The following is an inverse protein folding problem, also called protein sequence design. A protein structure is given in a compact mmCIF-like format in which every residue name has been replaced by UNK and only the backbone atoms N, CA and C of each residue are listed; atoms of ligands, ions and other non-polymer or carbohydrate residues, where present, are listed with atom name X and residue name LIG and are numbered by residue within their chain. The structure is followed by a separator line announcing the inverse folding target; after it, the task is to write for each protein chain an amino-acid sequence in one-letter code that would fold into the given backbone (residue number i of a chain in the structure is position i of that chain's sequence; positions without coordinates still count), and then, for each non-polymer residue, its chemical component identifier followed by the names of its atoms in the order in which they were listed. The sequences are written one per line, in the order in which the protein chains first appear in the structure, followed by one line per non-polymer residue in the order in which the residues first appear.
data_IF_791950213224
#
_entry.id   IF_791950213224
#
_cell.length_a   1.000
_cell.length_b   1.000
_cell.length_c   1.000
_cell.angle_alpha   90.00
_cell.angle_beta   90.00
_cell.angle_gamma   90.00
#
_symmetry.space_group_name_H-M   'P 1'
#
loop_
_entity.id
_entity.type
_entity.pdbx_description
1 polymer ?
#
# COMPACT_ATOMS: atom_id res chain seq x y z
N UNK A 1 49.97 -9.98 -5.50
CA UNK A 1 47.80 -9.69 -6.07
C UNK A 1 47.51 -9.20 -4.87
N UNK A 2 47.62 -9.04 -3.39
CA UNK A 2 47.05 -8.88 -2.24
C UNK A 2 46.89 -6.46 -2.29
N UNK A 3 47.89 -5.98 -2.96
CA UNK A 3 47.71 -4.89 -2.75
C UNK A 3 46.96 -4.09 -3.98
N UNK A 4 46.82 -4.93 -4.97
CA UNK A 4 46.19 -5.06 -6.08
C UNK A 4 44.42 -5.41 -6.26
N UNK A 5 44.16 -6.22 -5.10
CA UNK A 5 42.93 -6.62 -4.03
C UNK A 5 42.42 -5.54 -3.53
N UNK A 6 43.59 -4.77 -2.96
CA UNK A 6 43.14 -3.85 -1.68
C UNK A 6 42.98 -2.20 -2.63
N UNK A 7 43.62 -2.39 -3.42
CA UNK A 7 43.60 -0.39 -4.18
C UNK A 7 41.78 -0.93 -4.94
N UNK A 8 41.38 -1.98 -5.27
CA UNK A 8 40.42 -2.36 -5.67
C UNK A 8 39.11 -1.90 -5.28
N UNK A 9 39.37 -2.87 -4.24
CA UNK A 9 38.33 -2.65 -2.75
C UNK A 9 38.08 -1.08 -2.34
N UNK A 10 38.85 -0.40 -2.21
CA UNK A 10 39.46 0.85 -1.73
C UNK A 10 38.59 2.19 -2.60
N UNK A 11 38.96 1.60 -4.00
CA UNK A 11 38.27 2.11 -5.20
C UNK A 11 36.70 2.19 -5.00
N UNK A 12 36.07 0.97 -5.46
CA UNK A 12 34.81 0.92 -5.05
C UNK A 12 34.34 0.99 -3.76
N UNK A 13 34.95 1.30 -2.44
CA UNK A 13 34.33 1.88 -1.31
C UNK A 13 33.90 3.34 -1.35
N UNK A 14 35.25 3.68 -1.97
CA UNK A 14 35.26 5.26 -2.38
C UNK A 14 34.31 5.62 -3.30
N UNK A 15 33.87 5.20 -4.54
CA UNK A 15 32.83 5.16 -5.25
C UNK A 15 31.63 4.94 -4.99
N UNK A 16 31.17 4.11 -3.84
CA UNK A 16 30.34 3.32 -2.87
C UNK A 16 29.89 4.28 -2.10
N UNK A 17 30.89 5.39 -1.11
CA UNK A 17 30.66 6.52 -0.67
C UNK A 17 30.05 7.54 -1.28
N UNK A 18 30.40 7.95 -2.23
CA UNK A 18 30.11 9.34 -3.02
C UNK A 18 29.06 8.90 -4.14
N UNK A 19 28.60 7.93 -3.87
CA UNK A 19 27.14 7.55 -4.55
C UNK A 19 26.16 7.75 -3.59
N UNK A 20 26.60 7.15 -2.33
CA UNK A 20 25.47 7.18 -1.29
C UNK A 20 25.22 9.13 -0.79
N UNK A 21 26.62 9.51 -0.55
CA UNK A 21 26.22 10.91 0.15
C UNK A 21 25.89 11.78 -1.14
N UNK A 22 25.85 11.71 -2.87
CA UNK A 22 25.36 12.66 -3.51
C UNK A 22 23.74 11.71 -3.34
N UNK A 23 23.29 10.82 -3.54
CA UNK A 23 21.52 10.37 -2.92
C UNK A 23 21.21 11.02 -2.12
N UNK A 24 21.75 10.59 -0.77
CA UNK A 24 21.66 11.20 0.46
C UNK A 24 21.37 12.93 0.92
N UNK A 25 22.38 13.14 0.01
CA UNK A 25 22.07 15.14 0.09
C UNK A 25 21.46 15.55 -1.06
N UNK A 26 20.16 14.73 -1.88
CA UNK A 26 19.35 15.39 -2.85
C UNK A 26 18.83 16.47 -2.31
N UNK A 27 17.77 16.46 -1.06
CA UNK A 27 17.25 17.33 -0.46
C UNK A 27 17.76 19.13 0.31
N UNK A 28 18.84 18.72 -0.05
CA UNK A 28 19.63 19.91 1.13
C UNK A 28 20.00 20.99 0.59
N UNK A 29 19.39 21.15 -0.39
CA UNK A 29 19.49 22.74 -1.65
C UNK A 29 18.13 22.60 -1.49
N UNK A 30 17.20 22.34 -1.14
CA UNK A 30 15.58 22.68 -1.10
C UNK A 30 15.01 22.93 -0.52
N UNK A 31 15.56 23.49 0.80
CA UNK A 31 14.36 24.29 1.89
C UNK A 31 13.85 23.84 2.39
N UNK A 32 13.39 22.53 2.38
CA UNK A 32 12.94 21.45 3.17
C UNK A 32 12.98 20.54 3.83
N UNK A 33 12.72 20.58 5.49
CA UNK A 33 13.10 19.53 6.27
C UNK A 33 13.38 17.95 5.41
N UNK A 34 14.53 17.16 5.52
CA UNK A 34 14.53 16.05 4.68
C UNK A 34 15.31 14.89 5.86
N UNK A 35 15.28 13.48 5.76
CA UNK A 35 15.78 12.51 6.51
C UNK A 35 17.08 12.51 5.79
N UNK A 36 18.76 12.66 7.01
CA UNK A 36 19.68 12.07 6.13
C UNK A 36 19.87 10.77 6.31
N UNK A 37 21.35 10.60 5.90
CA UNK A 37 21.25 9.01 5.62
C UNK A 37 21.01 8.11 6.73
N UNK A 38 21.46 8.55 7.99
CA UNK A 38 21.25 7.61 9.15
C UNK A 38 19.95 8.08 9.45
N UNK A 39 19.36 8.81 9.46
CA UNK A 39 17.85 9.13 9.82
C UNK A 39 16.62 8.07 9.13
N UNK A 40 17.27 7.47 7.74
CA UNK A 40 16.37 7.23 6.60
C UNK A 40 16.96 5.61 6.85
N UNK A 41 18.02 4.99 7.50
CA UNK A 41 18.57 4.08 7.84
C UNK A 41 17.49 3.65 9.33
N UNK A 42 17.38 4.28 9.55
CA UNK A 42 16.54 4.47 11.06
C UNK A 42 14.99 4.39 10.74
N UNK A 43 14.52 5.21 10.04
CA UNK A 43 13.41 4.91 9.45
C UNK A 43 12.91 3.50 8.65
N UNK A 44 13.80 3.28 8.14
CA UNK A 44 13.82 1.82 7.37
C UNK A 44 13.58 0.67 8.61
N UNK A 45 14.40 0.46 9.64
CA UNK A 45 14.24 -0.06 10.47
C UNK A 45 13.15 0.13 11.59
N UNK A 46 12.82 1.62 11.96
CA UNK A 46 11.50 1.44 12.78
C UNK A 46 10.44 0.99 11.70
N UNK A 47 10.29 0.95 10.58
CA UNK A 47 9.51 0.48 9.68
C UNK A 47 8.91 -1.09 9.71
N UNK A 48 10.12 -2.06 9.77
CA UNK A 48 10.49 -3.06 9.63
C UNK A 48 9.78 -3.52 11.54
N UNK A 49 10.30 -2.53 12.31
CA UNK A 49 9.89 -2.97 13.77
C UNK A 49 8.89 -2.54 14.59
N UNK A 50 8.06 -1.86 13.68
CA UNK A 50 7.34 -1.01 14.51
C UNK A 50 5.61 -0.56 13.90
N UNK A 51 4.31 -0.82 14.17
CA UNK A 51 3.39 -0.30 13.24
C UNK A 51 3.90 0.67 12.45
N UNK A 52 3.77 0.43 11.21
CA UNK A 52 3.90 1.98 10.34
C UNK A 52 3.19 3.03 10.58
N UNK A 53 1.95 3.04 11.06
CA UNK A 53 1.31 4.11 11.00
C UNK A 53 1.77 4.94 12.52
N UNK A 54 2.47 4.29 13.46
CA UNK A 54 3.42 4.98 14.30
C UNK A 54 4.45 5.89 14.16
N UNK A 55 4.66 5.17 12.86
CA UNK A 55 6.31 5.73 12.55
C UNK A 55 5.91 6.67 11.82
N UNK A 56 5.22 6.65 10.83
CA UNK A 56 4.77 8.06 9.80
C UNK A 56 4.23 8.85 10.95
N UNK A 57 3.39 8.85 11.78
CA UNK A 57 3.10 9.49 12.76
C UNK A 57 4.31 10.22 13.65
N UNK A 58 5.26 9.63 13.77
CA UNK A 58 6.28 10.16 14.43
C UNK A 58 7.16 10.98 13.68
N UNK A 59 7.12 10.74 12.38
CA UNK A 59 8.34 11.53 11.48
C UNK A 59 7.19 12.89 11.18
N UNK A 60 5.80 12.70 11.23
CA UNK A 60 5.15 13.84 11.42
C UNK A 60 5.63 14.83 12.15
N UNK A 61 5.39 14.06 13.09
CA UNK A 61 5.50 15.25 14.48
C UNK A 61 7.23 15.80 14.53
N UNK A 62 7.81 15.14 14.08
CA UNK A 62 9.41 16.00 13.70
C UNK A 62 9.60 16.33 12.67
N UNK A 63 9.28 16.36 11.68
CA UNK A 63 9.39 17.17 10.03
C UNK A 63 8.92 18.00 9.77
N UNK A 64 7.65 17.61 10.40
CA UNK A 64 5.63 18.63 9.63
C UNK A 64 5.38 17.96 8.89
N UNK A 65 4.45 18.91 8.37
CA UNK A 65 3.24 18.81 7.45
C UNK A 65 4.37 18.16 6.05
N UNK A 66 5.56 18.45 5.86
CA UNK A 66 6.53 18.52 4.54
C UNK A 66 7.50 18.34 4.69
N UNK A 67 7.86 16.91 4.02
CA UNK A 67 9.98 16.20 4.50
C UNK A 67 9.98 15.56 3.01
N UNK A 68 11.70 15.81 3.06
CA UNK A 68 12.20 14.43 2.35
C UNK A 68 12.19 13.56 2.76
N UNK A 69 12.48 12.35 1.97
CA UNK A 69 12.33 11.14 2.59
C UNK A 69 13.27 10.13 1.23
N UNK A 70 13.05 9.08 1.50
CA UNK A 70 13.87 8.06 0.06
C UNK A 70 12.70 6.73 0.25
N UNK A 71 12.63 6.68 -0.93
CA UNK A 71 12.32 5.22 -1.07
C UNK A 71 13.21 4.19 -2.22
N UNK A 72 14.09 3.67 -1.21
CA UNK A 72 15.78 3.14 -1.37
C UNK A 72 16.59 4.14 -1.43
N UNK A 73 16.88 4.30 -2.90
CA UNK A 73 17.95 5.59 -3.16
C UNK A 73 16.80 6.20 -4.05
N UNK A 74 15.85 6.45 -4.05
CA UNK A 74 14.58 7.15 -5.26
C UNK A 74 14.38 8.65 -4.28
N UNK A 75 14.70 9.79 -4.29
CA UNK A 75 14.37 10.82 -2.99
C UNK A 75 12.84 10.63 -3.39
N UNK A 76 12.28 11.03 -2.31
CA UNK A 76 10.66 10.71 -2.19
C UNK A 76 10.18 12.21 -0.97
N UNK A 77 9.18 12.96 -1.72
CA UNK A 77 8.29 14.15 -0.67
C UNK A 77 7.26 13.31 0.34
N UNK A 78 7.28 13.79 1.54
CA UNK A 78 6.59 13.33 2.27
C UNK A 78 5.12 14.34 2.45
N UNK A 79 4.55 14.28 2.17
CA UNK A 79 3.28 15.37 1.72
C UNK A 79 2.21 14.96 3.25
N UNK A 80 1.58 16.03 4.22
CA UNK A 80 0.58 15.96 4.66
C UNK A 80 -0.19 17.11 4.52
N UNK A 81 0.06 18.24 4.19
CA UNK A 81 -0.78 19.66 3.70
C UNK A 81 -1.60 19.08 2.66
N UNK A 82 -3.28 19.58 3.36
CA UNK A 82 -3.77 19.26 2.39
C UNK A 82 -4.42 19.90 1.23
N UNK A 83 -3.75 20.63 0.94
CA UNK A 83 -3.95 22.07 -0.31
C UNK A 83 -2.82 21.36 -1.21
N UNK A 84 -1.56 20.94 -0.99
CA UNK A 84 -0.94 20.01 -1.45
C UNK A 84 -1.07 18.74 -2.29
N UNK A 85 -2.01 18.21 -1.30
CA UNK A 85 -2.84 16.64 -1.49
C UNK A 85 -3.70 16.68 -2.39
N UNK A 86 -4.48 17.81 -1.96
CA UNK A 86 -5.50 18.06 -3.25
C UNK A 86 -4.71 18.09 -4.94
N UNK A 87 -3.74 19.21 -4.99
CA UNK A 87 -3.16 19.42 -6.19
C UNK A 87 -2.40 18.21 -6.65
N UNK A 88 -2.45 17.41 -6.13
CA UNK A 88 -1.21 16.23 -6.08
C UNK A 88 -2.56 15.06 -7.01
N UNK A 89 -3.43 15.07 -6.11
CA UNK A 89 -4.35 13.98 -6.21
C UNK A 89 -5.46 14.38 -7.01
N UNK A 90 -5.71 15.63 -7.17
CA UNK A 90 -7.40 16.15 -8.18
C UNK A 90 -6.70 17.37 -8.54
N UNK A 91 -6.07 17.82 -8.86
CA UNK A 91 -6.02 19.24 -9.70
C UNK A 91 -4.79 18.73 -10.83
N UNK A 92 -3.93 18.50 -10.27
CA UNK A 92 -2.38 18.29 -11.40
C UNK A 92 -2.55 16.55 -11.14
N UNK A 93 -3.80 15.79 -11.24
CA UNK A 93 -3.62 14.46 -11.25
C UNK A 93 -2.59 13.89 -12.42
N UNK A 94 -2.62 14.20 -13.12
CA UNK A 94 -2.23 13.81 -14.98
C UNK A 94 -0.53 14.18 -14.73
N UNK A 95 -0.26 14.93 -13.70
CA UNK A 95 1.72 14.51 -13.30
C UNK A 95 1.77 13.42 -12.33
N UNK A 96 0.68 12.97 -11.59
CA UNK A 96 1.40 12.04 -10.52
C UNK A 96 0.00 10.98 -10.69
N UNK A 97 -0.30 10.58 -11.95
CA UNK A 97 -0.90 9.47 -12.00
C UNK A 97 -0.49 7.71 -11.89
N UNK A 98 0.94 7.89 -11.92
CA UNK A 98 1.95 6.26 -11.82
C UNK A 98 2.03 6.62 -10.34
N UNK A 99 2.38 5.16 -9.60
CA UNK A 99 2.78 5.14 -8.56
C UNK A 99 4.23 5.08 -8.36
N UNK A 100 4.33 4.07 -7.40
CA UNK A 100 5.66 3.95 -7.16
C UNK A 100 6.65 2.64 -7.55
N UNK A 101 8.12 3.02 -7.96
CA UNK A 101 8.58 1.64 -8.73
C UNK A 101 8.32 0.15 -8.29
N UNK A 102 7.58 -0.07 -7.21
CA UNK A 102 6.87 -0.98 -6.49
C UNK A 102 6.07 -1.74 -7.41
N UNK A 103 5.80 -1.29 -8.16
CA UNK A 103 4.25 -1.57 -9.27
C UNK A 103 4.98 -2.80 -9.56
N UNK A 104 6.14 -3.01 -10.12
CA UNK A 104 7.03 -3.60 -11.06
C UNK A 104 7.22 -5.22 -10.03
N UNK A 105 7.19 -5.07 -8.70
CA UNK A 105 7.58 -6.28 -7.84
C UNK A 105 6.26 -7.33 -7.76
N UNK A 106 6.82 -8.69 -7.96
CA UNK A 106 5.59 -9.29 -7.71
C UNK A 106 5.17 -10.12 -9.14
N UNK A 107 4.40 -11.15 -8.80
CA UNK A 107 3.81 -11.94 -10.39
C UNK A 107 3.28 -11.53 -11.07
N UNK A 108 3.62 -11.77 -12.30
CA UNK A 108 2.82 -11.26 -13.67
C UNK A 108 1.74 -10.82 -13.41
N UNK A 109 0.49 -11.63 -12.88
CA UNK A 109 -0.39 -11.22 -12.52
C UNK A 109 -0.85 -10.13 -11.79
N UNK A 110 -0.17 -10.16 -10.74
CA UNK A 110 0.16 -8.95 -9.98
C UNK A 110 0.34 -7.27 -10.45
N UNK A 111 1.73 -7.72 -11.26
CA UNK A 111 1.76 -6.15 -12.04
C UNK A 111 0.99 -6.13 -13.06
N UNK A 112 -0.17 -7.20 -13.84
CA UNK A 112 -1.34 -6.71 -14.26
C UNK A 112 -2.30 -6.22 -13.77
N UNK A 113 -2.61 -6.30 -12.40
CA UNK A 113 -3.55 -5.76 -11.58
C UNK A 113 -3.88 -4.19 -11.87
N UNK A 114 -5.26 -3.99 -11.92
CA UNK A 114 -5.15 -2.61 -12.37
C UNK A 114 -4.53 -1.33 -10.84
N UNK A 115 -4.38 -1.96 -9.87
CA UNK A 115 -3.67 -1.54 -8.50
C UNK A 115 -1.84 -1.03 -9.10
N UNK A 116 -1.96 -1.60 -9.83
CA UNK A 116 -0.40 -1.55 -10.03
C UNK A 116 0.11 -1.13 -11.83
N UNK A 117 -1.00 -1.07 -12.54
CA UNK A 117 -1.32 -0.38 -13.90
C UNK A 117 -0.40 0.89 -13.96
N UNK A 118 -0.02 1.75 -14.99
CA UNK A 118 0.49 3.23 -15.20
C UNK A 118 -0.08 3.84 -16.27
N UNK A 119 0.11 4.85 -16.51
CA UNK A 119 -0.77 5.56 -17.98
C UNK A 119 -2.04 5.24 -18.57
N UNK A 120 -1.38 4.88 -19.80
CA UNK A 120 -2.84 4.79 -20.86
C UNK A 120 -3.81 3.15 -20.37
N UNK A 121 -2.54 1.95 -20.01
CA UNK A 121 -3.25 1.13 -19.46
C UNK A 121 -4.08 1.23 -18.30
N UNK A 122 -3.93 1.91 -17.43
CA UNK A 122 -4.43 2.19 -15.77
C UNK A 122 -5.57 2.67 -16.48
N UNK A 123 -5.97 3.50 -17.33
CA UNK A 123 -6.64 4.25 -17.84
C UNK A 123 -8.01 3.65 -18.64
N UNK A 124 -7.46 2.70 -19.38
CA UNK A 124 -8.01 1.79 -20.47
C UNK A 124 -8.49 0.95 -18.90
N UNK A 125 -8.23 0.35 -18.10
CA UNK A 125 -8.29 -0.58 -16.91
C UNK A 125 -9.43 -0.33 -16.25
N UNK A 126 -9.10 1.31 -15.77
CA UNK A 126 -10.32 1.72 -15.17
C UNK A 126 -11.74 2.19 -15.69
N UNK A 127 -11.59 2.54 -17.08
CA UNK A 127 -12.50 2.96 -17.59
C UNK A 127 -13.27 1.83 -17.87
N UNK A 128 -13.25 0.24 -18.05
CA UNK A 128 -13.45 -1.00 -18.16
C UNK A 128 -14.28 -1.30 -16.85
N UNK A 129 -13.48 -0.81 -15.30
CA UNK A 129 -14.26 -1.48 -14.52
C UNK A 129 -14.80 -0.46 -13.75
N UNK A 130 -15.33 1.14 -13.98
CA UNK A 130 -15.87 2.16 -13.70
C UNK A 130 -17.37 2.02 -13.80
N UNK A 131 -17.78 1.45 -15.30
CA UNK A 131 -19.58 0.87 -14.90
C UNK A 131 -19.45 -0.15 -14.24
N UNK A 132 -19.03 -1.02 -13.74
CA UNK A 132 -19.39 -1.44 -12.43
C UNK A 132 -19.70 -1.31 -10.85
N UNK A 133 -19.49 -0.14 -10.79
CA UNK A 133 -19.40 0.88 -9.78
C UNK A 133 -20.47 1.23 -9.69
N UNK A 134 -21.34 1.54 -10.44
CA UNK A 134 -22.41 2.58 -10.40
C UNK A 134 -23.74 2.35 -9.43
N UNK A 135 -24.38 3.33 -9.19
CA UNK A 135 -25.39 3.38 -7.72
C UNK A 135 -26.31 2.27 -8.40
N UNK A 136 -26.48 1.81 -9.26
CA UNK A 136 -27.74 1.35 -9.71
C UNK A 136 -26.72 -0.33 -10.03
N UNK A 137 -25.90 -0.50 -10.33
CA UNK A 137 -24.91 -2.31 -9.89
C UNK A 137 -24.66 -2.33 -8.20
N UNK A 138 -24.36 -1.16 -7.57
CA UNK A 138 -24.24 -1.06 -6.19
C UNK A 138 -25.27 -1.57 -5.31
N UNK A 139 -27.01 -0.66 -5.50
CA UNK A 139 -27.82 -1.46 -5.29
C UNK A 139 -28.07 -2.87 -5.01
N UNK A 140 -27.90 -3.54 -6.25
CA UNK A 140 -27.92 -5.47 -6.77
C UNK A 140 -27.14 -5.93 -5.82
N UNK A 141 -25.79 -4.84 -5.72
CA UNK A 141 -24.58 -5.92 -4.78
C UNK A 141 -24.69 -5.60 -3.31
N UNK A 142 -25.76 -5.07 -2.87
CA UNK A 142 -26.38 -4.46 -1.31
C UNK A 142 -26.92 -5.54 -1.19
N UNK A 143 -28.18 -6.00 -1.77
CA UNK A 143 -28.96 -7.70 -2.08
C UNK A 143 -28.27 -8.67 -1.34
N UNK A 144 -27.42 -8.77 -1.99
CA UNK A 144 -26.26 -10.20 -1.93
C UNK A 144 -25.36 -9.99 -0.52
N UNK A 145 -24.80 -8.79 -0.13
CA UNK A 145 -23.85 -8.44 1.28
C UNK A 145 -25.39 -8.75 2.11
N UNK A 146 -26.24 -8.37 1.94
CA UNK A 146 -27.54 -8.20 3.27
C UNK A 146 -27.60 -9.71 3.35
N UNK A 147 -27.91 -10.75 2.44
CA UNK A 147 -27.83 -11.95 2.60
C UNK A 147 -26.58 -12.71 3.33
N UNK A 148 -25.25 -12.28 2.62
CA UNK A 148 -24.77 -12.80 3.84
C UNK A 148 -24.12 -12.01 5.25
N UNK A 149 -24.54 -10.57 5.76
CA UNK A 149 -24.80 -10.27 6.49
C UNK A 149 -25.32 -10.48 7.66
N UNK A 150 -26.92 -10.74 7.20
CA UNK A 150 -27.82 -11.83 8.07
C UNK A 150 -27.37 -13.60 8.43
N UNK A 151 -26.61 -14.21 7.76
CA UNK A 151 -26.18 -15.51 8.14
C UNK A 151 -24.69 -15.20 8.81
N UNK A 152 -24.18 -13.87 9.08
CA UNK A 152 -22.93 -13.75 9.77
C UNK A 152 -23.60 -13.21 11.31
N UNK A 153 -24.78 -12.15 11.36
CA UNK A 153 -25.62 -12.75 12.32
C UNK A 153 -25.97 -13.36 12.87
N UNK A 154 -26.52 -14.35 12.71
CA UNK A 154 -27.22 -15.58 12.81
C UNK A 154 -25.60 -16.59 13.68
N UNK A 155 -25.25 -16.59 13.16
CA UNK A 155 -23.93 -17.14 13.38
C UNK A 155 -22.76 -16.60 14.58
N UNK A 156 -23.17 -15.32 14.83
CA UNK A 156 -22.80 -14.23 16.21
C UNK A 156 -23.91 -14.70 17.40
N UNK A 157 -25.39 -14.49 16.76
CA UNK A 157 -26.25 -14.91 18.13
C UNK A 157 -26.15 -16.33 18.28
N UNK A 158 -26.14 -16.70 17.16
CA UNK A 158 -26.12 -18.29 18.48
C UNK A 158 -24.39 -18.28 18.86
N UNK A 159 -23.46 -18.30 18.40
CA UNK A 159 -22.61 -18.46 19.67
C UNK A 159 -22.85 -17.30 20.86
N UNK A 160 -23.30 -15.99 21.30
CA UNK A 160 -23.22 -15.85 22.12
C UNK A 160 -24.60 -16.49 22.71
N UNK A 161 -25.64 -17.12 22.27
CA UNK A 161 -26.46 -17.64 23.07
C UNK A 161 -25.60 -18.90 23.65
N UNK A 162 -24.73 -19.67 22.86
CA UNK A 162 -23.90 -20.64 23.29
C UNK A 162 -23.35 -20.72 23.95
N UNK A 163 -22.45 -19.48 25.05
CA UNK A 163 -21.64 -18.64 25.39
C UNK A 163 -20.54 -19.27 25.08
N UNK A 164 -20.25 -18.97 23.97
CA UNK A 164 -18.83 -19.48 23.31
C UNK A 164 -17.84 -18.73 22.48
N UNK A 165 -16.98 -18.68 22.46
CA UNK A 165 -15.63 -17.32 22.39
C UNK A 165 -16.37 -17.70 20.68
N UNK A 166 -15.71 -15.96 19.85
CA UNK A 166 -16.04 -16.33 18.59
C UNK A 166 -14.65 -15.77 18.40
N UNK A 167 -13.87 -16.21 17.27
CA UNK A 167 -13.04 -15.49 16.52
C UNK A 167 -13.22 -14.34 15.59
N UNK A 168 -13.47 -13.51 15.70
CA UNK A 168 -14.21 -12.06 15.02
C UNK A 168 -13.26 -12.01 13.57
N UNK A 169 -12.03 -12.03 13.48
CA UNK A 169 -11.15 -11.78 12.68
C UNK A 169 -11.56 -12.81 11.50
N UNK A 170 -11.22 -14.53 11.80
CA UNK A 170 -11.83 -15.32 10.63
C UNK A 170 -12.98 -15.15 10.47
N UNK A 171 -13.91 -14.77 11.35
CA UNK A 171 -15.34 -14.53 10.72
C UNK A 171 -15.74 -13.58 9.56
N UNK A 172 -14.69 -12.40 9.74
CA UNK A 172 -14.81 -11.26 8.93
C UNK A 172 -13.59 -11.67 7.50
N UNK A 173 -13.04 -12.87 8.03
CA UNK A 173 -12.39 -12.79 6.67
C UNK A 173 -13.37 -13.52 5.61
N UNK A 174 -13.85 -14.84 6.19
CA UNK A 174 -14.69 -15.84 5.25
C UNK A 174 -15.94 -15.09 4.93
N UNK A 175 -16.48 -13.81 5.85
CA UNK A 175 -18.03 -12.83 5.12
C UNK A 175 -17.25 -12.43 3.57
N UNK A 176 -15.92 -11.44 3.77
CA UNK A 176 -15.10 -10.89 3.04
C UNK A 176 -14.89 -11.65 2.04
N UNK A 177 -14.58 -13.23 1.99
CA UNK A 177 -14.68 -13.85 0.62
C UNK A 177 -16.42 -14.45 0.12
N UNK A 178 -16.93 -14.48 1.04
CA UNK A 178 -17.91 -15.44 0.52
C UNK A 178 -19.15 -13.90 -0.24
N UNK A 179 -18.49 -12.80 0.17
CA UNK A 179 -19.08 -11.31 -0.15
C UNK A 179 -18.60 -11.45 -1.75
N UNK A 180 -17.16 -11.43 -1.90
CA UNK A 180 -16.22 -11.29 -2.85
C UNK A 180 -16.74 -12.12 -3.88
N UNK A 181 -16.88 -13.59 -3.28
CA UNK A 181 -17.07 -14.47 -4.35
C UNK A 181 -18.82 -13.99 -5.08
N UNK A 182 -19.65 -14.17 -4.14
CA UNK A 182 -20.81 -13.31 -4.94
C UNK A 182 -21.72 -12.42 -5.30
N UNK A 183 -20.35 -11.50 -5.75
CA UNK A 183 -20.49 -10.33 -6.21
C UNK A 183 -19.84 -10.49 -7.16
N UNK A 184 -18.24 -10.90 -7.37
CA UNK A 184 -17.73 -10.80 -8.35
C UNK A 184 -17.93 -11.93 -9.82
N UNK A 185 -18.52 -13.62 -9.41
CA UNK A 185 -18.49 -14.32 -9.82
C UNK A 185 -19.75 -14.43 -9.96
N UNK A 186 -20.77 -13.85 -9.11
CA UNK A 186 -22.23 -14.94 -9.16
C UNK A 186 -21.77 -16.28 -8.35
N UNK A 187 -21.36 -16.82 -7.01
CA UNK A 187 -21.05 -17.58 -6.37
C UNK A 187 -21.43 -17.65 -5.32
N UNK A 188 -22.71 -18.22 -4.39
CA UNK A 188 -23.33 -18.81 -3.55
C UNK A 188 -21.58 -19.61 -2.86
N UNK A 189 -20.73 -19.17 -1.94
CA UNK A 189 -19.58 -19.78 -0.98
C UNK A 189 -20.15 -19.63 0.54
N UNK A 190 -19.87 -20.87 1.05
CA UNK A 190 -20.08 -21.04 2.33
C UNK A 190 -18.50 -21.45 3.01
N UNK A 191 -17.43 -20.69 2.89
CA UNK A 191 -16.32 -20.23 3.00
C UNK A 191 -15.92 -21.52 4.39
N UNK A 192 -16.60 -20.81 5.46
CA UNK A 192 -16.55 -21.12 6.84
C UNK A 192 -17.03 -22.64 7.15
N UNK A 193 -17.77 -23.15 6.38
CA UNK A 193 -17.83 -24.35 6.85
C UNK A 193 -17.93 -25.22 5.26
N UNK A 194 -17.36 -25.03 4.45
CA UNK A 194 -17.27 -25.80 3.23
C UNK A 194 -15.98 -25.06 2.63
N UNK A 195 -15.06 -25.59 3.10
CA UNK A 195 -13.52 -24.46 2.78
C UNK A 195 -13.14 -25.41 1.14
N UNK A 196 -13.34 -26.51 0.59
CA UNK A 196 -12.60 -26.97 -0.55
C UNK A 196 -13.90 -27.22 -1.31
N UNK A 197 -14.72 -25.83 -1.52
CA UNK A 197 -15.63 -25.61 -2.45
C UNK A 197 -15.41 -25.77 -3.93
#
# INVERSE_FOLDING_TARGET
MLHAFVTVLVFAASLLVWWVRKTFTFWSDKGIPYLTFWQYLRFVYDIITKPFSEVVLSNYKRYGRLYGSYQGTVPTLVVADPDIQRDILVTQFKNFSDRSASQHIGSEVWQKSILNLSGDEWRKARNAFTPALTTTRLRTIVIKVKTVAEKLATQVMDAATKNKPVDFGHLVHHTALDITAALNYSIELDSKNQPNH
#
